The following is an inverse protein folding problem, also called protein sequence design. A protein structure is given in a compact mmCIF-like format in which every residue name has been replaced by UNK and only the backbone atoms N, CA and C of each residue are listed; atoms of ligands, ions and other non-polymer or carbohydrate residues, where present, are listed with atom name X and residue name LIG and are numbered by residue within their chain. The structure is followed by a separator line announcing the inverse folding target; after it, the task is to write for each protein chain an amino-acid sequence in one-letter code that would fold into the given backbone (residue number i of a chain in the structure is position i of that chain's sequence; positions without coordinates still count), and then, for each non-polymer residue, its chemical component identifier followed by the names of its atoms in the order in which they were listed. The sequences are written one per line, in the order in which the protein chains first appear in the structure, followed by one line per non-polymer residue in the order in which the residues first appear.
data_IF_883784473794
#
_entry.id   IF_883784473794
#
_cell.length_a   1.000
_cell.length_b   1.000
_cell.length_c   1.000
_cell.angle_alpha   90.00
_cell.angle_beta   90.00
_cell.angle_gamma   90.00
#
_symmetry.space_group_name_H-M   'P 1'
#
loop_
_entity.id
_entity.type
_entity.pdbx_description
1 polymer ?
#
# COMPACT_ATOMS: atom_id res chain seq x y z
N UNK A 1 55.10 39.04 -15.07
CA UNK A 1 55.28 38.58 -16.37
C UNK A 1 54.21 37.73 -16.21
N UNK A 2 52.96 36.92 -15.49
CA UNK A 2 52.01 37.19 -16.71
C UNK A 2 51.55 36.12 -16.84
N UNK A 3 50.23 35.23 -16.36
CA UNK A 3 48.95 35.34 -17.16
C UNK A 3 48.68 34.04 -17.50
N UNK A 4 47.86 32.87 -16.80
CA UNK A 4 46.20 32.39 -17.22
C UNK A 4 46.21 31.80 -18.82
N UNK A 5 45.66 30.18 -19.27
CA UNK A 5 44.67 30.16 -18.28
C UNK A 5 44.16 28.14 -18.65
N UNK A 6 43.54 27.32 -17.52
CA UNK A 6 42.22 27.10 -17.71
C UNK A 6 41.84 25.77 -18.51
N UNK A 7 41.19 24.14 -17.95
CA UNK A 7 40.05 25.00 -16.85
C UNK A 7 39.74 23.84 -16.55
N UNK A 8 39.37 23.52 -15.12
CA UNK A 8 38.54 22.81 -14.15
C UNK A 8 37.49 22.78 -14.20
N UNK A 9 36.45 21.32 -14.47
CA UNK A 9 35.13 21.29 -14.54
C UNK A 9 34.60 21.01 -13.19
N UNK A 10 33.99 22.43 -12.98
CA UNK A 10 33.65 22.13 -11.52
C UNK A 10 31.76 21.44 -11.13
N UNK A 11 31.62 20.91 -10.47
CA UNK A 11 30.88 19.48 -10.14
C UNK A 11 29.59 20.86 -9.57
N UNK A 12 28.12 20.78 -9.92
CA UNK A 12 27.02 21.43 -9.60
C UNK A 12 26.80 20.50 -8.38
N UNK A 13 27.01 21.96 -7.24
CA UNK A 13 26.64 21.26 -5.61
C UNK A 13 25.30 21.87 -6.11
N UNK A 14 23.52 20.84 -5.78
CA UNK A 14 22.30 21.26 -5.37
C UNK A 14 22.25 21.83 -4.28
N UNK A 15 22.36 23.37 -4.08
CA UNK A 15 21.81 23.94 -2.96
C UNK A 15 20.44 22.83 -2.30
N UNK A 16 19.77 22.71 -1.10
CA UNK A 16 18.74 22.56 -0.48
C UNK A 16 18.15 24.29 -0.80
N UNK A 17 16.80 24.62 -1.19
CA UNK A 17 16.15 25.71 -0.95
C UNK A 17 15.33 25.48 0.03
N UNK A 18 15.51 25.63 1.06
CA UNK A 18 14.61 26.30 2.45
C UNK A 18 14.89 27.76 1.86
N UNK A 19 13.14 27.77 1.95
CA UNK A 19 12.88 29.69 1.83
C UNK A 19 12.63 30.17 3.13
N UNK A 20 13.49 30.53 4.16
CA UNK A 20 12.75 31.33 5.40
C UNK A 20 12.72 32.52 4.84
N UNK A 21 11.84 33.50 4.40
CA UNK A 21 10.79 34.77 4.35
C UNK A 21 9.90 35.44 5.25
N UNK A 22 10.33 36.20 6.12
CA UNK A 22 9.33 36.85 6.73
C UNK A 22 8.97 38.23 6.05
N UNK A 23 7.79 38.35 6.42
CA UNK A 23 7.29 39.82 5.98
C UNK A 23 5.90 39.93 5.27
N UNK A 24 4.60 39.16 5.66
CA UNK A 24 3.80 40.08 5.63
C UNK A 24 3.01 39.99 4.36
N UNK A 25 1.49 39.35 4.10
CA UNK A 25 0.10 39.37 3.45
C UNK A 25 0.30 38.27 2.78
N UNK A 26 -0.86 37.59 2.83
CA UNK A 26 -2.44 37.14 2.28
C UNK A 26 -2.12 36.74 0.88
N UNK A 27 -2.43 35.24 0.57
CA UNK A 27 -2.78 34.51 -0.57
C UNK A 27 -2.37 32.86 -0.28
N UNK A 28 -3.46 32.09 0.58
CA UNK A 28 -3.48 30.49 0.10
C UNK A 28 -3.58 29.78 -1.17
N UNK A 29 -2.35 29.72 -1.98
CA UNK A 29 -2.42 28.49 -3.12
C UNK A 29 -2.17 27.25 -2.51
N UNK A 30 -3.05 26.32 -2.01
CA UNK A 30 -3.16 25.07 -1.63
C UNK A 30 -3.04 24.48 -2.87
N UNK A 31 -3.02 23.64 -3.90
CA UNK A 31 -3.03 23.09 -4.68
C UNK A 31 -4.53 22.03 -4.77
N UNK A 32 -4.86 21.21 -5.80
CA UNK A 32 -5.90 20.57 -5.76
C UNK A 32 -5.26 19.24 -5.11
N UNK A 33 -5.66 18.05 -3.97
CA UNK A 33 -5.57 16.93 -4.01
C UNK A 33 -6.73 15.99 -3.94
N UNK A 34 -5.95 14.98 -4.92
CA UNK A 34 -6.73 14.04 -4.90
C UNK A 34 -6.22 12.42 -4.72
N UNK A 35 -7.32 11.65 -3.64
CA UNK A 35 -6.78 10.52 -3.32
C UNK A 35 -7.70 9.69 -4.58
N UNK A 36 -6.62 8.97 -4.62
CA UNK A 36 -7.12 7.55 -5.89
C UNK A 36 -7.19 6.38 -5.13
N UNK A 37 -8.40 5.56 -5.75
CA UNK A 37 -8.26 4.16 -5.40
C UNK A 37 -9.50 3.28 -6.52
N UNK A 38 -8.64 1.97 -6.59
CA UNK A 38 -9.41 1.08 -7.64
C UNK A 38 -10.79 0.18 -6.81
N UNK A 39 -11.90 0.15 -7.48
CA UNK A 39 -12.65 -0.34 -7.06
C UNK A 39 -13.34 -1.61 -8.17
N UNK A 40 -14.19 -2.56 -7.61
CA UNK A 40 -14.93 -3.66 -8.46
C UNK A 40 -16.28 -3.16 -8.54
N UNK A 41 -17.30 -2.95 -9.52
CA UNK A 41 -18.26 -2.74 -9.64
C UNK A 41 -19.31 -3.90 -10.47
N UNK A 42 -19.37 -5.04 -9.80
CA UNK A 42 -19.52 -6.72 -10.50
C UNK A 42 -18.84 -6.74 -10.86
N UNK A 43 -18.24 -7.14 -12.34
CA UNK A 43 -17.61 -7.71 -13.57
C UNK A 43 -16.41 -6.29 -14.35
N UNK A 44 -16.40 -5.15 -13.64
CA UNK A 44 -15.81 -3.99 -14.14
C UNK A 44 -14.94 -3.34 -12.92
N UNK A 45 -13.73 -2.56 -13.31
CA UNK A 45 -12.58 -2.36 -12.48
C UNK A 45 -13.05 -0.63 -12.80
N UNK A 46 -13.03 0.16 -11.90
CA UNK A 46 -13.30 1.32 -11.78
C UNK A 46 -11.85 2.13 -10.88
N UNK A 47 -11.18 3.27 -11.58
CA UNK A 47 -10.31 4.05 -11.22
C UNK A 47 -11.23 5.17 -10.54
N UNK A 48 -11.28 5.63 -9.27
CA UNK A 48 -12.05 6.52 -8.64
C UNK A 48 -11.30 7.80 -7.77
N UNK A 49 -11.79 8.60 -7.97
CA UNK A 49 -10.83 9.82 -7.10
C UNK A 49 -12.09 10.94 -6.27
N UNK A 50 -11.58 11.11 -5.08
CA UNK A 50 -12.04 11.13 -3.75
C UNK A 50 -11.34 12.65 -3.77
N UNK A 51 -11.74 13.65 -3.79
CA UNK A 51 -11.57 14.88 -3.56
C UNK A 51 -11.73 15.53 -2.08
N UNK A 52 -10.85 15.54 -0.92
CA UNK A 52 -11.26 15.69 0.86
C UNK A 52 -11.70 17.44 0.67
N UNK A 53 -10.98 18.19 -0.27
CA UNK A 53 -11.93 19.47 -0.51
C UNK A 53 -13.32 19.92 -0.72
N UNK A 54 -13.82 19.24 -1.85
CA UNK A 54 -15.07 19.21 -1.88
C UNK A 54 -15.83 18.07 -1.28
N UNK A 55 -15.20 17.51 -0.63
CA UNK A 55 -15.89 15.72 -0.05
C UNK A 55 -16.94 15.13 -1.11
N UNK A 56 -15.91 15.13 -2.19
CA UNK A 56 -16.67 14.68 -3.65
C UNK A 56 -16.11 13.04 -3.90
N UNK A 57 -16.74 12.37 -4.09
CA UNK A 57 -16.65 10.99 -5.39
C UNK A 57 -16.43 11.58 -7.01
N UNK A 58 -15.79 11.40 -7.73
CA UNK A 58 -15.92 11.31 -9.04
C UNK A 58 -15.09 9.98 -10.15
N UNK A 59 -15.98 9.10 -10.70
CA UNK A 59 -15.56 7.98 -11.60
C UNK A 59 -14.75 8.48 -12.15
N UNK A 60 -13.27 8.43 -12.16
CA UNK A 60 -12.36 8.37 -12.90
C UNK A 60 -12.44 7.64 -14.64
N UNK A 61 -12.77 6.54 -14.51
CA UNK A 61 -12.82 5.56 -15.61
C UNK A 61 -12.20 4.49 -15.41
N UNK A 62 -12.47 3.17 -16.27
CA UNK A 62 -12.31 1.90 -16.45
C UNK A 62 -10.85 1.58 -16.34
N UNK A 63 -10.11 0.61 -16.26
CA UNK A 63 -8.71 0.15 -16.17
C UNK A 63 -8.28 -0.23 -17.19
N UNK A 64 -7.86 0.07 -18.07
CA UNK A 64 -7.43 -0.39 -19.38
C UNK A 64 -6.94 -1.66 -19.45
N UNK A 65 -7.23 -2.44 -20.34
CA UNK A 65 -6.70 -3.69 -20.45
C UNK A 65 -7.23 -5.07 -19.69
N UNK A 66 -8.39 -4.73 -18.70
CA UNK A 66 -8.81 -5.73 -17.88
C UNK A 66 -10.45 -5.94 -18.87
N UNK A 67 -10.33 -7.24 -19.45
CA UNK A 67 -11.64 -7.72 -19.92
C UNK A 67 -13.02 -7.80 -19.19
N UNK A 68 -14.22 -7.33 -19.83
CA UNK A 68 -15.26 -7.35 -19.31
C UNK A 68 -15.47 -8.86 -18.64
N UNK A 69 -16.10 -9.02 -17.03
CA UNK A 69 -16.87 -9.85 -16.72
C UNK A 69 -14.88 -10.21 -15.87
N UNK A 70 -13.84 -10.04 -15.89
CA UNK A 70 -13.05 -9.98 -14.79
C UNK A 70 -12.82 -8.78 -14.26
N UNK A 71 -11.92 -9.19 -13.13
CA UNK A 71 -11.18 -8.18 -11.89
C UNK A 71 -10.05 -8.37 -11.97
N UNK A 72 -9.37 -7.21 -11.62
CA UNK A 72 -7.53 -7.33 -10.78
C UNK A 72 -7.66 -7.25 -9.79
N UNK A 73 -6.61 -7.70 -8.94
CA UNK A 73 -6.58 -8.63 -7.94
C UNK A 73 -4.89 -7.92 -7.30
N UNK A 74 -4.75 -7.97 -6.07
CA UNK A 74 -3.30 -8.09 -5.38
C UNK A 74 -2.71 -6.85 -6.55
N UNK A 75 -2.65 -6.13 -6.89
CA UNK A 75 -2.17 -5.33 -7.69
C UNK A 75 -1.88 -3.87 -6.85
N UNK A 76 -0.88 -3.24 -7.83
CA UNK A 76 -0.81 -1.87 -6.64
C UNK A 76 -1.24 -0.65 -7.37
N UNK A 77 -1.51 0.24 -6.64
CA UNK A 77 -1.74 1.81 -6.69
C UNK A 77 -0.38 2.50 -6.01
N UNK A 78 -0.38 3.85 -7.03
CA UNK A 78 0.93 4.68 -6.13
C UNK A 78 0.98 5.92 -7.12
N UNK A 79 1.20 6.51 -6.53
CA UNK A 79 1.60 8.14 -7.57
C UNK A 79 3.00 8.34 -7.52
N UNK A 80 3.75 9.05 -7.98
CA UNK A 80 4.49 9.51 -8.95
C UNK A 80 4.49 10.72 -9.94
N UNK A 81 4.81 11.91 -8.96
CA UNK A 81 4.43 13.31 -9.71
C UNK A 81 2.60 13.23 -9.43
N UNK A 82 2.24 13.62 -11.47
CA UNK A 82 0.92 13.82 -11.54
C UNK A 82 0.14 12.72 -11.91
N UNK A 83 1.09 11.48 -12.21
CA UNK A 83 0.77 10.01 -12.67
C UNK A 83 0.14 9.21 -11.71
N UNK A 84 -1.12 8.93 -11.75
CA UNK A 84 -1.38 7.52 -11.00
C UNK A 84 -1.07 5.95 -11.98
N UNK A 85 -0.35 5.04 -11.13
CA UNK A 85 0.04 3.91 -11.93
C UNK A 85 -0.80 2.74 -11.14
N UNK A 86 -0.96 2.13 -12.35
CA UNK A 86 -1.64 0.54 -11.49
C UNK A 86 -0.79 -0.36 -11.64
N UNK A 87 0.09 -1.14 -11.62
CA UNK A 87 0.76 -2.24 -11.92
C UNK A 87 0.06 -3.77 -11.60
N UNK A 88 0.86 -4.35 -12.55
CA UNK A 88 0.74 -5.77 -12.19
C UNK A 88 -0.89 -6.29 -12.09
N UNK A 89 -0.40 -7.37 -10.66
CA UNK A 89 -1.68 -8.30 -10.03
C UNK A 89 -2.33 -9.33 -10.60
N UNK A 90 -3.54 -10.13 -10.18
CA UNK A 90 -4.01 -11.07 -10.46
C UNK A 90 -5.21 -11.12 -11.35
N UNK A 91 -5.78 -11.59 -12.59
CA UNK A 91 -6.61 -11.45 -13.20
C UNK A 91 -7.08 -12.77 -13.00
N UNK A 92 -8.87 -12.28 -12.34
CA UNK A 92 -9.78 -13.47 -12.33
C UNK A 92 -10.97 -13.08 -12.78
N UNK A 93 -11.73 -14.06 -13.68
CA UNK A 93 -12.28 -14.47 -14.25
C UNK A 93 -13.96 -14.08 -12.96
N UNK A 94 -14.94 -13.47 -13.02
CA UNK A 94 -15.94 -13.08 -12.24
C UNK A 94 -17.52 -13.36 -12.83
N UNK A 95 -17.99 -14.56 -11.64
CA UNK A 95 -19.27 -15.05 -11.87
C UNK A 95 -20.26 -14.58 -11.26
N UNK A 96 -21.59 -14.47 -11.58
CA UNK A 96 -22.67 -14.04 -10.35
C UNK A 96 -22.96 -15.50 -10.34
N UNK A 97 -23.02 -15.56 -9.08
CA UNK A 97 -24.03 -17.03 -8.92
C UNK A 97 -24.95 -16.91 -8.26
N UNK A 98 -26.14 -18.20 -8.30
CA UNK A 98 -27.35 -18.11 -8.30
C UNK A 98 -28.43 -17.62 -7.24
N UNK A 99 -27.39 -17.29 -6.32
CA UNK A 99 -27.50 -15.79 -5.03
C UNK A 99 -27.29 -15.55 -4.62
N UNK A 100 -26.57 -14.34 -6.06
CA UNK A 100 -26.16 -12.78 -5.87
C UNK A 100 -24.79 -12.71 -5.61
N UNK A 101 -24.04 -13.87 -5.27
CA UNK A 101 -22.58 -13.62 -4.71
C UNK A 101 -21.82 -13.76 -5.77
N UNK A 102 -20.51 -12.91 -5.84
CA UNK A 102 -19.70 -13.29 -6.75
C UNK A 102 -18.69 -14.48 -6.82
N UNK A 103 -18.14 -15.02 -7.49
CA UNK A 103 -17.25 -16.40 -7.65
C UNK A 103 -16.20 -15.70 -8.50
N UNK A 104 -15.15 -15.48 -8.21
CA UNK A 104 -13.54 -15.00 -8.53
C UNK A 104 -12.42 -16.53 -8.98
N UNK A 105 -12.54 -16.67 -10.08
CA UNK A 105 -11.70 -17.88 -10.62
C UNK A 105 -10.24 -17.31 -11.48
N UNK A 106 -9.14 -18.15 -11.06
CA UNK A 106 -7.77 -17.09 -11.21
C UNK A 106 -7.65 -17.53 -12.48
N UNK A 107 -7.60 -16.94 -13.13
CA UNK A 107 -6.84 -16.91 -15.24
C UNK A 107 -5.78 -16.47 -15.16
N UNK A 108 -5.13 -15.11 -14.60
CA UNK A 108 -3.66 -15.11 -15.31
C UNK A 108 -2.64 -13.97 -14.40
N UNK A 109 -1.34 -14.11 -14.22
CA UNK A 109 -0.79 -12.79 -13.25
C UNK A 109 -0.06 -12.02 -14.35
N UNK A 110 -0.98 -11.13 -14.22
CA UNK A 110 -0.66 -9.74 -14.70
C UNK A 110 0.51 -9.15 -14.86
N UNK A 111 1.52 -8.39 -15.89
CA UNK A 111 2.74 -7.57 -15.42
C UNK A 111 2.42 -6.55 -16.10
N UNK A 112 1.43 -6.46 -16.72
CA UNK A 112 0.49 -4.51 -17.11
C UNK A 112 0.95 -3.38 -16.83
N UNK A 113 1.51 -2.06 -17.01
CA UNK A 113 1.18 -1.07 -16.65
C UNK A 113 0.97 -0.15 -16.63
N UNK A 114 -0.42 0.68 -16.09
CA UNK A 114 -0.99 1.90 -16.82
C UNK A 114 -0.79 2.63 -16.43
N UNK A 115 -0.78 4.12 -16.57
CA UNK A 115 -0.90 5.29 -15.97
C UNK A 115 -1.73 6.06 -16.09
N UNK A 116 -2.57 7.28 -15.27
CA UNK A 116 -3.31 7.84 -15.25
C UNK A 116 -2.37 9.35 -15.50
N UNK A 117 -3.06 10.60 -15.89
CA UNK A 117 -2.67 11.61 -15.97
C UNK A 117 -3.67 12.25 -15.31
N UNK A 118 -3.20 12.76 -13.93
CA UNK A 118 -4.35 13.47 -13.21
C UNK A 118 -4.47 14.58 -13.48
N UNK A 119 -3.62 15.29 -14.30
CA UNK A 119 -3.63 16.94 -14.85
C UNK A 119 -4.53 16.63 -16.22
N UNK A 120 -4.09 15.85 -17.02
CA UNK A 120 -4.86 15.49 -18.28
C UNK A 120 -6.23 15.05 -18.63
N UNK A 121 -6.15 14.02 -17.54
CA UNK A 121 -7.62 13.23 -17.62
C UNK A 121 -7.15 12.25 -18.51
N UNK A 122 -5.78 11.79 -18.72
CA UNK A 122 -5.86 10.54 -19.67
C UNK A 122 -5.26 9.39 -19.29
N UNK A 123 -5.37 8.23 -20.19
CA UNK A 123 -4.61 7.12 -19.81
C UNK A 123 -3.42 6.97 -20.37
N UNK A 124 -2.06 6.16 -20.22
CA UNK A 124 -1.37 5.95 -20.91
C UNK A 124 -0.78 4.57 -20.40
N UNK A 125 -0.71 3.71 -21.61
CA UNK A 125 0.52 2.50 -21.13
C UNK A 125 2.04 2.50 -21.00
N UNK A 126 2.44 1.81 -20.03
CA UNK A 126 3.85 1.99 -19.47
C UNK A 126 4.67 1.05 -19.81
N UNK A 127 5.96 0.61 -19.98
CA UNK A 127 6.70 -0.43 -19.96
C UNK A 127 6.11 -1.39 -18.92
N UNK A 128 5.87 -2.72 -19.30
CA UNK A 128 5.36 -3.68 -18.31
C UNK A 128 6.62 -4.16 -17.30
N UNK A 129 6.00 -4.60 -16.23
CA UNK A 129 6.93 -5.29 -15.38
C UNK A 129 8.19 -6.87 -15.84
N UNK A 130 9.48 -6.71 -15.68
CA UNK A 130 10.19 -7.42 -16.07
C UNK A 130 9.51 -9.05 -15.61
N UNK A 131 8.64 -9.19 -14.35
CA UNK A 131 8.56 -10.62 -13.99
C UNK A 131 7.12 -9.94 -13.67
N UNK A 132 5.57 -10.20 -14.05
CA UNK A 132 4.50 -10.44 -13.79
C UNK A 132 4.49 -10.64 -11.93
N UNK A 133 3.40 -10.07 -11.60
CA UNK A 133 3.56 -10.68 -9.98
C UNK A 133 2.30 -9.95 -9.32
N UNK A 134 1.30 -10.55 -8.18
CA UNK A 134 0.31 -10.21 -7.45
C UNK A 134 1.15 -10.34 -5.59
N UNK A 135 -0.08 -9.19 -5.37
CA UNK A 135 0.53 -9.24 -2.99
C UNK A 135 1.62 -8.76 -3.13
N UNK A 136 2.56 -8.03 -3.86
CA UNK A 136 3.66 -7.29 -3.80
C UNK A 136 4.07 -5.91 -2.94
N UNK A 137 5.35 -5.94 -2.42
CA UNK A 137 5.26 -4.26 -2.04
C UNK A 137 6.03 -3.39 -3.54
N UNK A 138 4.83 -1.76 -3.12
CA UNK A 138 5.35 -0.88 -3.98
C UNK A 138 5.23 -0.12 -3.52
N UNK A 139 6.55 1.03 -3.89
CA UNK A 139 6.17 2.44 -2.85
C UNK A 139 7.47 3.57 -4.16
N UNK A 140 7.05 4.61 -3.89
CA UNK A 140 8.21 5.68 -4.82
C UNK A 140 9.39 5.41 -4.02
N UNK A 141 10.45 5.48 -4.77
CA UNK A 141 11.58 6.25 -4.25
C UNK A 141 12.61 6.86 -4.78
N UNK A 142 13.20 7.95 -4.56
CA UNK A 142 13.86 8.51 -4.99
C UNK A 142 14.02 8.70 -6.33
N UNK A 143 12.32 9.14 -6.85
CA UNK A 143 11.44 9.50 -8.04
C UNK A 143 11.32 8.33 -9.20
N UNK A 144 11.71 7.33 -8.51
CA UNK A 144 11.13 6.25 -9.07
C UNK A 144 10.33 5.01 -8.16
N UNK A 145 9.61 4.31 -9.01
CA UNK A 145 8.57 3.13 -8.59
C UNK A 145 9.55 2.15 -7.99
N UNK A 146 9.37 1.54 -6.68
CA UNK A 146 10.30 0.19 -6.67
C UNK A 146 9.28 -0.97 -6.24
N UNK A 147 9.20 -1.91 -6.64
CA UNK A 147 8.63 -3.46 -6.36
C UNK A 147 9.42 -4.24 -5.76
N UNK A 148 9.04 -5.31 -5.11
CA UNK A 148 9.28 -6.11 -4.46
C UNK A 148 8.47 -7.17 -3.88
N UNK A 149 8.70 -8.32 -4.06
CA UNK A 149 8.51 -9.84 -3.24
C UNK A 149 7.07 -9.87 -4.40
N UNK A 150 5.99 -10.56 -3.90
CA UNK A 150 4.79 -10.76 -4.71
C UNK A 150 4.81 -12.28 -5.17
N UNK A 151 3.63 -12.85 -5.87
CA UNK A 151 3.50 -14.37 -6.21
C UNK A 151 3.62 -14.02 -7.80
N UNK A 152 4.57 -15.18 -8.10
CA UNK A 152 4.36 -15.19 -9.80
C UNK A 152 3.84 -15.70 -10.38
N UNK A 153 3.13 -16.71 -9.75
CA UNK A 153 2.50 -18.16 -9.99
C UNK A 153 0.90 -18.44 -9.19
N UNK A 154 -0.09 -18.56 -9.83
CA UNK A 154 -1.31 -18.94 -9.43
C UNK A 154 -1.21 -19.98 -8.05
N UNK A 155 -0.53 -21.24 -8.85
CA UNK A 155 -0.34 -22.13 -8.48
C UNK A 155 0.55 -22.73 -7.37
N UNK A 156 -0.03 -22.18 -5.94
CA UNK A 156 0.63 -22.75 -4.66
C UNK A 156 0.98 -21.35 -4.19
N UNK A 157 1.53 -20.90 -2.70
CA UNK A 157 1.49 -19.78 -1.79
C UNK A 157 3.24 -19.53 -1.70
N UNK A 158 3.79 -19.48 -3.11
CA UNK A 158 5.13 -19.23 -3.11
C UNK A 158 5.46 -17.90 -3.75
N UNK A 159 5.88 -16.93 -2.44
CA UNK A 159 6.37 -15.52 -2.89
C UNK A 159 7.93 -15.78 -3.94
N UNK A 160 8.24 -14.26 -4.00
CA UNK A 160 9.34 -14.06 -5.06
C UNK A 160 10.50 -13.77 -4.12
N UNK A 161 11.56 -13.05 -4.17
CA UNK A 161 12.81 -12.44 -3.27
C UNK A 161 13.09 -11.14 -4.36
N UNK A 162 12.56 -11.41 -5.75
CA UNK A 162 13.03 -10.56 -7.12
C UNK A 162 12.54 -8.44 -6.94
N UNK A 163 13.49 -7.99 -6.86
CA UNK A 163 12.69 -6.30 -6.92
C UNK A 163 13.05 -6.08 -8.33
N UNK A 164 12.15 -5.05 -8.58
CA UNK A 164 12.76 -3.77 -9.72
C UNK A 164 12.22 -2.78 -9.37
N UNK A 165 12.99 -1.74 -10.18
CA UNK A 165 12.87 -0.31 -10.35
C UNK A 165 12.15 0.10 -11.96
N UNK A 166 10.95 0.77 -11.67
CA UNK A 166 10.52 2.19 -12.58
C UNK A 166 11.52 3.20 -12.84
N UNK A 167 11.60 3.18 -13.89
CA UNK A 167 12.60 5.05 -14.07
C UNK A 167 11.83 5.47 -15.40
N UNK A 168 10.79 6.77 -14.42
CA UNK A 168 10.26 7.45 -15.85
C UNK A 168 10.69 8.32 -16.91
N UNK A 169 11.52 8.75 -16.55
CA UNK A 169 12.65 9.19 -17.22
C UNK A 169 13.38 8.34 -18.22
N UNK A 170 13.95 7.22 -18.31
CA UNK A 170 13.60 5.53 -19.17
C UNK A 170 12.82 5.17 -19.97
N UNK A 171 11.35 5.13 -19.06
CA UNK A 171 10.36 4.59 -19.75
C UNK A 171 10.55 2.89 -19.71
N UNK A 172 11.15 2.73 -18.75
CA UNK A 172 11.45 1.26 -18.22
C UNK A 172 11.88 0.81 -17.13
N UNK A 173 11.46 -0.78 -17.01
CA UNK A 173 11.99 -1.28 -15.76
C UNK A 173 13.20 -1.74 -15.74
N UNK A 174 14.09 -1.91 -14.70
CA UNK A 174 15.23 -2.44 -14.16
C UNK A 174 15.37 -3.42 -13.28
N UNK A 175 16.37 -4.58 -13.34
CA UNK A 175 16.20 -5.44 -12.09
C UNK A 175 16.78 -4.63 -10.44
N UNK A 176 16.13 -4.72 -9.45
CA UNK A 176 17.46 -4.66 -8.23
C UNK A 176 18.17 -5.65 -8.11
N UNK A 177 19.04 -6.52 -7.25
CA UNK A 177 19.58 -7.17 -6.23
C UNK A 177 17.88 -7.61 -5.64
N UNK A 178 18.38 -9.15 -5.61
CA UNK A 178 17.15 -9.91 -4.84
C UNK A 178 17.22 -9.59 -3.69
N UNK A 179 16.01 -9.86 -2.91
CA UNK A 179 16.42 -9.85 -1.44
C UNK A 179 16.60 -10.96 -1.29
N UNK A 180 16.86 -11.14 0.64
CA UNK A 180 17.22 -12.40 1.10
C UNK A 180 16.33 -13.47 1.52
N UNK A 181 14.94 -12.72 1.44
CA UNK A 181 13.84 -13.44 1.88
C UNK A 181 12.52 -13.23 0.61
N UNK A 182 12.34 -14.28 0.34
CA UNK A 182 10.78 -14.57 -0.31
C UNK A 182 9.56 -14.10 -0.03
N UNK A 183 8.88 -13.31 -0.15
CA UNK A 183 8.03 -12.67 0.31
C UNK A 183 6.82 -12.39 -0.36
N UNK A 184 5.83 -12.41 -0.12
CA UNK A 184 4.27 -11.91 -0.72
C UNK A 184 3.10 -11.79 0.65
N UNK A 185 2.16 -10.62 -0.17
CA UNK A 185 1.31 -9.81 0.80
C UNK A 185 2.05 -9.43 1.82
N UNK A 186 3.23 -8.42 1.31
CA UNK A 186 3.77 -7.80 2.20
C UNK A 186 3.41 -6.16 1.75
N UNK A 187 3.63 -5.28 2.44
CA UNK A 187 3.96 -3.96 2.62
C UNK A 187 4.82 -3.29 1.95
N UNK A 188 5.16 -2.14 0.87
CA UNK A 188 6.12 -1.66 0.33
C UNK A 188 5.81 0.12 1.04
N UNK A 189 6.57 0.64 1.71
CA UNK A 189 6.46 1.90 1.89
C UNK A 189 8.17 2.73 2.33
N UNK A 190 8.01 3.83 1.09
CA UNK A 190 9.32 4.08 1.68
C UNK A 190 9.52 5.52 2.86
N UNK A 191 10.43 5.71 3.59
CA UNK A 191 11.05 6.22 5.17
C UNK A 191 12.62 6.34 5.31
N UNK A 192 12.65 7.73 5.39
CA UNK A 192 14.03 8.13 5.49
C UNK A 192 14.73 8.14 3.99
N UNK A 193 14.24 8.40 2.99
CA UNK A 193 14.46 7.60 1.77
C UNK A 193 14.87 6.58 1.09
N UNK A 194 14.52 5.59 1.81
CA UNK A 194 15.00 4.10 1.64
C UNK A 194 13.36 2.71 1.48
N UNK A 195 13.37 2.35 0.74
CA UNK A 195 12.15 1.85 0.24
C UNK A 195 12.20 0.34 0.95
N UNK A 196 10.88 0.15 2.25
CA UNK A 196 11.19 -0.80 2.84
C UNK A 196 9.86 -2.06 2.25
N UNK A 197 10.10 -3.03 2.63
CA UNK A 197 9.51 -4.10 2.08
C UNK A 197 9.08 -4.91 3.63
N UNK A 198 8.05 -4.28 4.02
CA UNK A 198 7.33 -4.89 5.83
C UNK A 198 6.60 -6.02 5.72
N UNK A 199 6.73 -7.15 6.57
CA UNK A 199 5.65 -8.26 6.56
C UNK A 199 5.40 -8.95 6.04
N UNK A 200 4.16 -9.53 5.70
CA UNK A 200 4.04 -11.00 4.06
C UNK A 200 4.36 -12.05 5.15
N UNK A 201 3.71 -13.17 4.20
CA UNK A 201 4.37 -14.47 4.15
C UNK A 201 5.81 -14.43 3.70
N UNK A 202 6.53 -15.02 4.65
CA UNK A 202 8.26 -14.96 4.32
C UNK A 202 8.54 -16.21 4.07
N UNK A 203 9.46 -16.55 3.46
CA UNK A 203 10.26 -17.61 3.23
C UNK A 203 12.02 -17.46 2.77
N UNK A 204 12.92 -18.06 3.66
CA UNK A 204 14.11 -17.71 3.62
C UNK A 204 14.72 -18.36 2.08
N UNK A 205 15.84 -17.74 1.25
CA UNK A 205 16.35 -18.28 0.38
C UNK A 205 17.41 -19.07 0.55
N UNK A 206 18.43 -19.51 1.54
CA UNK A 206 19.17 -20.25 1.95
C UNK A 206 18.50 -21.53 2.10
N UNK A 207 19.20 -22.37 0.76
CA UNK A 207 18.66 -23.87 1.89
C UNK A 207 19.82 -24.47 2.57
N UNK A 208 20.37 -23.72 3.79
CA UNK A 208 20.89 -24.06 4.69
C UNK A 208 20.63 -23.22 6.08
N UNK A 209 19.32 -23.48 6.35
CA UNK A 209 18.68 -23.39 7.65
C UNK A 209 19.29 -23.93 8.78
N UNK A 210 19.67 -23.55 9.76
CA UNK A 210 20.35 -24.27 10.87
C UNK A 210 19.30 -25.36 11.42
N UNK A 211 18.02 -24.88 10.64
CA UNK A 211 17.13 -25.83 11.42
C UNK A 211 17.17 -27.03 10.43
N UNK A 212 17.37 -26.93 9.06
CA UNK A 212 17.43 -28.23 8.31
C UNK A 212 18.70 -28.95 8.59
N UNK A 213 19.48 -28.54 9.06
CA UNK A 213 20.76 -29.17 9.53
C UNK A 213 20.39 -30.06 10.97
N UNK A 214 19.60 -28.84 11.79
CA UNK A 214 18.86 -29.64 13.40
C UNK A 214 18.07 -30.20 13.47
N UNK A 215 16.99 -30.80 12.30
CA UNK A 215 16.13 -31.53 12.34
C UNK A 215 17.01 -32.57 11.91
N UNK A 216 17.99 -32.72 10.39
CA UNK A 216 18.84 -33.99 10.45
C UNK A 216 18.85 -34.66 11.75
N UNK A 217 19.61 -34.01 12.52
CA UNK A 217 20.44 -34.02 13.87
C UNK A 217 19.50 -34.15 14.99
N UNK A 218 18.27 -33.73 14.99
CA UNK A 218 16.97 -34.33 16.23
C UNK A 218 16.67 -35.69 15.66
N UNK A 219 16.38 -36.33 14.19
CA UNK A 219 16.03 -37.45 13.69
C UNK A 219 17.26 -38.53 13.83
N UNK A 220 18.19 -38.32 14.46
CA UNK A 220 19.36 -39.30 14.35
C UNK A 220 19.48 -39.07 15.90
N UNK A 221 18.88 -38.63 17.22
CA UNK A 221 19.34 -38.20 18.33
C UNK A 221 18.46 -39.13 19.12
N UNK A 222 18.66 -39.16 20.29
CA UNK A 222 17.79 -39.74 21.31
C UNK A 222 16.68 -39.35 21.89
N UNK A 223 15.42 -39.80 22.38
CA UNK A 223 14.20 -38.88 22.57
C UNK A 223 14.52 -37.38 23.48
N UNK A 224 15.35 -37.76 24.31
CA UNK A 224 15.48 -36.35 25.68
C UNK A 224 16.49 -35.29 24.62
N UNK A 225 17.04 -35.68 23.83
CA UNK A 225 18.06 -34.76 23.29
C UNK A 225 17.81 -33.88 21.57
N UNK A 226 16.55 -34.89 21.14
CA UNK A 226 16.03 -34.62 20.01
C UNK A 226 14.55 -33.13 20.35
N UNK A 227 14.35 -33.50 21.51
CA UNK A 227 13.39 -32.80 21.84
C UNK A 227 13.98 -31.38 22.62
N UNK A 228 15.21 -31.28 23.10
CA UNK A 228 16.01 -29.67 23.28
C UNK A 228 16.94 -29.38 21.96
N UNK A 229 17.05 -30.20 21.37
CA UNK A 229 17.56 -29.73 20.12
C UNK A 229 16.19 -29.06 19.16
N UNK A 230 14.77 -29.19 19.06
CA UNK A 230 13.52 -29.12 18.38
C UNK A 230 13.42 -27.72 19.23
N UNK A 231 13.55 -27.36 20.32
CA UNK A 231 13.27 -26.66 21.09
C UNK A 231 14.05 -25.51 21.05
N UNK A 232 15.41 -25.83 20.54
CA UNK A 232 16.25 -24.66 20.47
C UNK A 232 16.03 -24.27 18.85
N UNK A 233 15.38 -24.76 17.81
CA UNK A 233 15.22 -23.89 16.71
C UNK A 233 15.02 -22.98 16.54
N UNK A 234 15.58 -21.34 15.73
CA UNK A 234 14.66 -20.95 15.65
C UNK A 234 13.41 -21.24 14.84
N UNK A 235 12.17 -20.28 15.71
CA UNK A 235 10.64 -20.23 14.74
C UNK A 235 10.93 -19.41 13.60
N UNK A 236 12.11 -19.94 12.61
CA UNK A 236 12.53 -19.05 11.26
C UNK A 236 11.21 -18.61 10.46
N UNK A 237 10.61 -19.08 10.52
CA UNK A 237 9.47 -18.31 10.02
C UNK A 237 9.02 -17.16 10.45
N UNK A 238 8.75 -17.18 12.08
CA UNK A 238 8.02 -15.93 12.35
C UNK A 238 9.04 -14.46 12.38
N UNK A 239 10.24 -14.96 12.72
CA UNK A 239 11.69 -14.21 12.72
C UNK A 239 11.34 -13.31 11.07
N UNK A 240 11.30 -14.49 9.82
CA UNK A 240 11.32 -13.92 8.85
C UNK A 240 9.70 -13.26 8.32
N UNK A 241 9.45 -13.38 8.91
CA UNK A 241 7.85 -13.01 8.57
C UNK A 241 7.39 -11.49 9.57
N UNK A 242 7.87 -11.49 10.62
CA UNK A 242 7.82 -10.01 11.48
C UNK A 242 9.10 -9.46 11.32
N UNK A 243 10.38 -9.51 10.20
CA UNK A 243 11.15 -8.66 9.34
C UNK A 243 10.58 -7.23 8.35
N UNK A 244 11.64 -6.34 7.90
CA UNK A 244 11.72 -6.57 7.19
C UNK A 244 12.85 -6.13 5.92
N UNK A 245 12.80 -5.59 4.95
CA UNK A 245 13.23 -5.96 4.04
C UNK A 245 13.54 -4.42 3.34
N UNK A 246 15.07 -3.63 3.72
CA UNK A 246 14.92 -2.65 3.38
C UNK A 246 16.44 -2.19 1.96
N UNK A 247 15.82 -1.34 1.20
CA UNK A 247 16.43 -1.48 -0.57
C UNK A 247 17.18 0.13 -0.41
N UNK A 248 18.42 0.26 0.06
CA UNK A 248 19.11 1.56 -0.06
C UNK A 248 19.25 2.09 -1.47
N UNK A 249 18.49 3.44 -1.68
CA UNK A 249 17.88 3.40 -3.50
C UNK A 249 19.49 4.02 -4.10
N UNK A 250 20.35 5.11 -3.05
CA UNK A 250 21.59 5.12 -3.17
C UNK A 250 22.91 4.48 -3.23
N UNK A 251 22.79 3.37 -2.74
CA UNK A 251 24.01 2.37 -2.50
C UNK A 251 23.26 1.41 -2.91
N UNK A 252 22.32 1.08 -3.67
CA UNK A 252 21.85 -0.21 -3.82
C UNK A 252 22.39 -1.66 -3.68
N UNK A 253 21.69 -1.50 -2.55
CA UNK A 253 21.92 -2.72 -1.67
C UNK A 253 20.96 -3.03 -0.14
N UNK A 254 20.61 -4.17 -0.08
CA UNK A 254 19.37 -4.72 1.27
C UNK A 254 20.01 -4.66 2.30
N UNK A 255 19.24 -4.55 3.48
CA UNK A 255 19.27 -4.37 5.03
C UNK A 255 18.24 -4.96 5.77
N UNK A 256 18.42 -5.80 6.26
CA UNK A 256 17.37 -6.34 6.99
C UNK A 256 17.14 -6.05 8.26
N UNK A 257 16.15 -5.68 9.20
CA UNK A 257 15.44 -5.13 9.87
C UNK A 257 14.91 -6.30 10.69
N UNK A 258 15.37 -7.31 11.71
CA UNK A 258 14.73 -8.27 12.29
C UNK A 258 13.30 -7.48 13.19
N UNK A 259 12.40 -8.21 13.26
CA UNK A 259 11.12 -7.74 14.45
C UNK A 259 10.63 -6.29 13.95
N UNK A 260 10.97 -5.88 12.63
CA UNK A 260 10.51 -4.54 12.61
C UNK A 260 8.45 -4.80 12.61
N UNK A 261 8.54 -5.89 12.05
CA UNK A 261 6.30 -5.67 12.24
C UNK A 261 6.53 -6.94 13.09
N UNK A 262 5.65 -6.30 14.41
CA UNK A 262 5.51 -7.06 15.71
C UNK A 262 4.90 -8.51 15.52
N UNK A 263 4.02 -8.88 14.72
CA UNK A 263 2.93 -9.71 14.50
C UNK A 263 3.70 -10.66 13.10
N UNK A 264 3.12 -12.11 13.76
CA UNK A 264 3.39 -13.12 12.18
C UNK A 264 2.33 -12.99 11.74
N UNK A 265 1.78 -11.88 11.31
CA UNK A 265 0.42 -12.01 10.70
C UNK A 265 0.49 -10.35 9.14
N UNK A 266 0.63 -10.24 7.89
CA UNK A 266 0.67 -9.42 7.01
C UNK A 266 0.09 -7.78 8.22
N UNK A 267 0.60 -6.82 7.45
CA UNK A 267 -0.02 -5.08 8.04
C UNK A 267 -0.56 -5.28 6.30
N UNK A 268 -2.03 -4.50 7.36
CA UNK A 268 -2.73 -3.92 6.31
C UNK A 268 -1.83 -3.22 5.22
N UNK A 269 -1.28 -2.13 5.42
CA UNK A 269 -1.20 -0.69 5.37
C UNK A 269 -0.50 -0.25 6.47
N UNK A 270 0.68 0.19 5.60
CA UNK A 270 1.80 1.15 6.60
C UNK A 270 2.26 2.06 5.66
N UNK A 271 2.08 3.59 6.22
CA UNK A 271 2.43 5.26 5.35
C UNK A 271 3.61 5.56 6.08
N UNK A 272 4.42 6.35 5.43
CA UNK A 272 5.14 7.60 6.12
C UNK A 272 4.10 8.81 6.16
N UNK A 273 4.23 9.44 7.23
CA UNK A 273 3.92 10.69 7.74
C UNK A 273 4.63 11.73 8.44
N UNK A 274 4.72 13.00 8.18
CA UNK A 274 5.98 13.64 8.52
C UNK A 274 7.43 12.90 9.73
N UNK A 275 7.76 12.23 8.71
CA UNK A 275 8.65 11.07 9.17
C UNK A 275 8.50 10.42 10.23
N UNK A 276 7.58 9.51 10.31
CA UNK A 276 7.15 8.44 11.62
C UNK A 276 6.10 7.50 10.49
N UNK A 277 6.59 6.23 10.42
CA UNK A 277 5.69 5.33 9.74
C UNK A 277 4.64 5.10 10.95
N UNK A 278 3.26 4.93 10.21
CA UNK A 278 2.02 4.37 10.76
C UNK A 278 1.03 3.08 10.19
N UNK A 279 0.82 2.82 11.11
CA UNK A 279 -0.32 1.48 10.32
C UNK A 279 -1.68 1.46 10.67
N UNK A 280 -2.92 0.94 9.60
CA UNK A 280 -4.06 0.95 10.30
C UNK A 280 -4.24 -0.54 10.52
N UNK A 281 -3.64 -1.16 10.89
CA UNK A 281 -3.98 -2.65 11.10
C UNK A 281 -3.27 -3.80 10.60
N UNK A 282 -4.23 -5.02 10.13
CA UNK A 282 -3.61 -6.07 9.68
C UNK A 282 -4.40 -6.51 8.74
N UNK A 283 -3.81 -7.83 7.57
CA UNK A 283 -4.71 -9.04 7.06
C UNK A 283 -5.86 -9.21 7.56
N UNK A 284 -5.76 -9.56 8.94
CA UNK A 284 -7.45 -10.36 9.71
C UNK A 284 -8.42 -9.22 9.93
N UNK A 285 -7.57 -7.92 10.60
CA UNK A 285 -8.54 -6.73 10.85
C UNK A 285 -7.89 -5.80 10.33
N UNK A 286 -8.38 -5.03 9.11
CA UNK A 286 -7.77 -3.70 8.71
C UNK A 286 -8.02 -2.76 9.64
N UNK A 287 -8.63 -2.78 10.44
CA UNK A 287 -9.26 -1.32 11.20
C UNK A 287 -9.49 -2.28 12.81
N UNK A 288 -8.09 -1.45 13.50
CA UNK A 288 -8.45 -1.96 15.13
C UNK A 288 -8.87 -1.21 15.96
N UNK A 289 -9.44 0.51 15.20
CA UNK A 289 -10.06 1.41 16.31
C UNK A 289 -8.88 2.75 16.45
N UNK A 290 -7.84 2.26 16.10
CA UNK A 290 -6.75 3.25 16.38
C UNK A 290 -5.95 3.10 15.32
N UNK A 291 -4.59 4.15 15.32
CA UNK A 291 -3.26 4.11 14.56
C UNK A 291 -2.34 3.49 15.26
N UNK A 292 -1.69 2.86 14.98
CA UNK A 292 -0.24 2.47 15.21
C UNK A 292 1.08 2.98 14.84
N UNK A 293 1.86 3.81 15.83
CA UNK A 293 3.06 4.41 15.34
C UNK A 293 4.33 3.41 15.18
N UNK A 294 5.64 3.23 14.56
CA UNK A 294 7.02 2.83 14.49
C UNK A 294 7.84 3.56 15.38
N UNK A 295 8.15 3.55 16.58
CA UNK A 295 9.58 4.00 17.27
C UNK A 295 10.53 2.95 16.47
N UNK A 296 11.60 3.68 15.98
CA UNK A 296 12.75 3.14 15.04
C UNK A 296 13.96 2.89 15.80
N UNK A 297 13.90 3.33 17.17
CA UNK A 297 14.89 3.58 17.99
C UNK A 297 14.60 2.00 18.75
N UNK A 298 13.34 2.04 19.31
CA UNK A 298 13.23 0.82 19.98
C UNK A 298 12.76 -0.22 19.14
N UNK A 299 12.66 0.02 17.47
CA UNK A 299 12.18 -1.36 16.89
C UNK A 299 10.92 -1.95 17.43
N UNK A 300 9.38 -1.16 17.75
CA UNK A 300 8.39 -1.17 18.13
C UNK A 300 7.41 -0.66 17.67
N UNK A 301 6.86 -1.03 17.32
CA UNK A 301 5.37 -0.46 17.14
C UNK A 301 4.06 -0.52 18.39
N UNK A 302 3.68 0.96 18.65
CA UNK A 302 3.07 1.52 20.16
C UNK A 302 1.73 2.12 18.99
N UNK A 303 0.12 2.16 20.07
CA UNK A 303 -0.50 2.36 19.52
C UNK A 303 -0.46 4.30 19.77
N UNK A 304 -0.49 5.10 18.61
CA UNK A 304 -0.47 6.39 18.47
C UNK A 304 -1.36 6.78 19.60
N UNK A 305 -0.75 8.25 20.12
CA UNK A 305 -2.36 8.75 21.82
C UNK A 305 -2.42 9.50 20.67
N UNK A 306 -3.62 9.37 21.37
CA UNK A 306 -5.15 10.23 20.97
C UNK A 306 -5.96 9.73 19.38
N UNK A 307 -4.98 8.41 19.03
CA UNK A 307 -5.75 8.00 17.82
C UNK A 307 -6.77 7.08 17.79
N UNK A 308 -7.10 6.61 19.17
CA UNK A 308 -8.06 6.05 19.37
C UNK A 308 -9.55 6.45 18.46
N UNK A 309 -10.43 6.24 17.92
CA UNK A 309 -11.39 6.62 16.85
C UNK A 309 -12.42 6.89 18.30
N UNK A 310 -13.05 8.09 18.25
CA UNK A 310 -14.45 8.21 18.88
C UNK A 310 -15.47 7.23 18.18
N UNK A 311 -16.78 7.34 19.15
CA UNK A 311 -18.02 7.31 18.89
C UNK A 311 -18.44 8.43 17.75
N UNK A 312 -18.45 7.30 16.20
CA UNK A 312 -18.54 9.05 15.47
C UNK A 312 -20.26 8.49 14.78
N UNK A 313 -20.91 9.93 14.64
CA UNK A 313 -22.44 10.16 14.77
C UNK A 313 -22.34 9.46 13.23
N UNK A 314 -22.04 9.83 11.99
CA UNK A 314 -22.22 9.12 10.77
C UNK A 314 -22.00 7.57 11.15
N UNK A 315 -21.37 7.07 11.29
CA UNK A 315 -21.19 5.24 11.98
C UNK A 315 -22.00 4.92 12.59
N UNK A 316 -22.17 5.59 13.71
CA UNK A 316 -23.67 5.20 14.39
C UNK A 316 -25.04 5.05 13.43
N UNK A 317 -24.88 6.16 12.77
CA UNK A 317 -26.22 6.32 11.88
C UNK A 317 -26.35 5.42 10.71
N UNK A 318 -26.00 4.24 10.17
CA UNK A 318 -25.69 3.08 9.62
C UNK A 318 -26.62 2.05 10.74
N UNK A 319 -26.94 1.40 9.49
CA UNK A 319 -27.83 0.88 10.29
C UNK A 319 -27.40 -1.13 10.91
N UNK A 320 -27.69 -1.67 12.17
CA UNK A 320 -27.31 -2.54 13.00
C UNK A 320 -26.75 -3.73 12.06
N UNK A 321 -27.54 -4.45 10.53
CA UNK A 321 -26.58 -4.80 9.41
C UNK A 321 -25.69 -4.51 8.57
N UNK A 322 -25.79 -3.17 8.95
CA UNK A 322 -24.19 -2.76 7.90
C UNK A 322 -22.99 -3.26 8.32
N UNK A 323 -22.20 -4.02 6.93
CA UNK A 323 -21.41 -5.02 7.32
C UNK A 323 -20.47 -4.23 5.98
N UNK A 324 -18.31 -3.77 6.64
CA UNK A 324 -17.72 -3.11 6.54
C UNK A 324 -17.28 -3.61 5.51
N UNK A 325 -17.41 -3.35 4.13
CA UNK A 325 -16.67 -4.15 2.69
C UNK A 325 -15.39 -3.63 2.27
N UNK A 326 -14.97 -2.69 2.67
CA UNK A 326 -13.66 -2.29 2.22
C UNK A 326 -12.89 -0.85 3.42
N UNK A 327 -11.77 -0.74 3.34
CA UNK A 327 -11.05 -0.03 4.15
C UNK A 327 -9.94 0.47 3.77
N UNK A 328 -9.54 1.54 3.22
CA UNK A 328 -7.77 1.87 3.14
C UNK A 328 -7.25 3.30 3.76
N UNK A 329 -6.37 3.46 3.51
CA UNK A 329 -5.63 4.98 4.47
C UNK A 329 -5.16 5.48 3.06
N UNK A 330 -5.01 6.89 2.86
CA UNK A 330 -4.41 7.57 1.96
C UNK A 330 -3.73 8.78 2.91
N UNK A 331 -2.37 9.28 2.54
CA UNK A 331 -2.03 10.48 3.15
C UNK A 331 -2.21 12.05 2.77
N UNK A 332 -2.41 12.68 2.92
CA UNK A 332 -2.57 14.05 2.51
C UNK A 332 -1.63 15.64 3.46
N UNK A 333 -0.54 15.53 2.77
CA UNK A 333 0.30 16.28 4.17
C UNK A 333 0.52 15.42 5.18
N UNK A 334 -0.20 16.26 6.40
CA UNK A 334 -0.11 15.56 8.35
C UNK A 334 -1.62 14.91 8.46
N UNK A 335 -2.30 14.47 7.37
CA UNK A 335 -3.25 13.88 7.62
C UNK A 335 -3.60 12.39 7.27
N UNK A 336 -4.37 11.49 7.86
CA UNK A 336 -5.03 10.49 7.48
C UNK A 336 -5.97 10.18 6.93
N UNK A 337 -6.48 10.14 5.69
CA UNK A 337 -7.66 9.65 5.20
C UNK A 337 -8.16 8.47 4.82
N UNK A 338 -8.75 7.97 6.25
CA UNK A 338 -9.59 6.82 5.98
C UNK A 338 -10.52 6.15 4.93
N UNK A 339 -10.51 5.60 3.95
CA UNK A 339 -11.72 5.32 3.22
C UNK A 339 -12.47 4.23 3.55
N UNK A 340 -13.98 4.24 3.76
CA UNK A 340 -14.83 3.09 4.50
C UNK A 340 -15.93 3.09 3.61
N UNK A 341 -16.03 1.65 2.98
CA UNK A 341 -17.40 1.38 2.46
C UNK A 341 -17.92 -0.10 3.43
N UNK A 342 -19.37 0.48 3.35
CA UNK A 342 -20.05 -0.34 4.10
C UNK A 342 -21.51 -0.76 3.16
N UNK A 343 -21.59 -2.33 3.30
CA UNK A 343 -23.05 -2.89 2.22
C UNK A 343 -24.08 -2.70 3.52
N UNK A 344 -25.17 -2.18 3.19
CA UNK A 344 -26.45 -1.97 3.37
C UNK A 344 -26.95 -2.61 2.79
N UNK A 345 -28.78 -2.92 3.49
CA UNK A 345 -29.44 -3.85 2.66
C UNK A 345 -30.31 -2.54 2.06
N UNK A 346 -30.85 -2.39 0.52
CA UNK A 346 -31.79 -1.87 0.00
C UNK A 346 -32.70 -1.82 0.11
N UNK A 347 -33.92 -1.35 0.80
CA UNK A 347 -35.20 -1.27 1.05
C UNK A 347 -36.38 -1.95 -0.11
N UNK A 348 -36.94 -2.71 -0.08
CA UNK A 348 -37.82 -3.49 -0.66
C UNK A 348 -38.00 -4.78 -1.44
N UNK A 349 -36.56 -4.48 -1.88
CA UNK A 349 -35.68 -6.03 -3.15
C UNK A 349 -35.17 -6.73 -2.73
N UNK A 350 -34.83 -6.86 -1.92
CA UNK A 350 -33.27 -7.80 -0.84
C UNK A 350 -32.21 -7.34 -2.24
N UNK A 351 -31.73 -6.02 -2.62
CA UNK A 351 -30.63 -5.73 -2.83
C UNK A 351 -30.16 -5.36 -2.12
N UNK A 352 -28.78 -4.85 -2.32
CA UNK A 352 -27.84 -3.91 -1.09
C UNK A 352 -27.04 -2.74 -1.88
N UNK A 353 -26.81 -1.80 -1.12
CA UNK A 353 -26.86 -0.40 -1.87
C UNK A 353 -25.15 -0.44 -0.97
N UNK A 354 -24.02 0.06 -1.66
CA UNK A 354 -22.73 0.72 -0.71
C UNK A 354 -23.05 2.16 -0.23
N UNK A 355 -22.70 2.51 0.76
CA UNK A 355 -22.67 3.75 1.77
C UNK A 355 -21.16 4.11 1.92
N UNK A 356 -20.41 5.24 1.43
CA UNK A 356 -18.84 5.04 1.62
C UNK A 356 -19.01 6.39 2.72
N UNK A 357 -18.18 6.16 3.62
CA UNK A 357 -17.78 6.99 4.43
C UNK A 357 -16.14 7.41 4.51
N UNK A 358 -15.93 8.39 4.76
CA UNK A 358 -14.13 9.14 5.16
C UNK A 358 -14.58 9.88 6.49
N UNK A 359 -12.96 9.09 6.99
CA UNK A 359 -12.83 9.79 8.14
C UNK A 359 -11.57 10.31 7.76
N UNK A 360 -11.28 11.44 8.56
CA UNK A 360 -9.79 11.99 8.48
C UNK A 360 -8.89 12.33 9.99
N UNK A 361 -7.75 11.72 10.11
CA UNK A 361 -6.81 11.58 11.41
C UNK A 361 -6.31 12.77 11.07
N UNK A 362 -5.66 13.59 11.62
CA UNK A 362 -4.64 14.92 12.25
C UNK A 362 -3.64 14.47 13.11
N UNK A 363 -2.40 13.91 12.17
CA UNK A 363 -1.15 13.19 12.81
C UNK A 363 -0.83 14.55 13.90
N UNK A 364 -0.67 15.68 13.57
CA UNK A 364 0.16 16.71 14.44
C UNK A 364 -1.03 17.21 15.11
N UNK A 365 -2.14 17.00 15.36
CA UNK A 365 -2.71 17.77 16.42
C UNK A 365 -2.70 17.11 17.94
N UNK A 366 -2.36 18.71 18.40
CA UNK A 366 -2.97 18.51 20.10
C UNK A 366 -4.08 18.47 20.76
N UNK A 367 -4.23 17.41 20.96
CA UNK A 367 -5.80 17.11 21.60
C UNK A 367 -6.39 17.80 22.74
N UNK A 368 -5.89 18.28 23.41
CA UNK A 368 -6.31 20.04 24.02
C UNK A 368 -6.63 20.97 23.29
N UNK A 369 -6.67 20.89 22.29
CA UNK A 369 -6.50 22.37 21.23
C UNK A 369 -7.82 21.98 20.38
N UNK A 370 -7.81 20.97 19.46
CA UNK A 370 -8.99 20.48 18.51
C UNK A 370 -8.60 19.11 18.68
N UNK A 371 -10.14 18.38 18.06
CA UNK A 371 -10.74 16.98 18.30
C UNK A 371 -9.34 16.41 17.11
N UNK A 372 -8.95 15.59 16.45
CA UNK A 372 -7.93 15.32 16.33
C UNK A 372 -8.45 14.33 15.32
N UNK A 373 -9.58 13.72 14.77
CA UNK A 373 -10.25 13.19 14.10
C UNK A 373 -11.93 14.02 13.69
N UNK A 374 -12.16 13.86 12.42
CA UNK A 374 -13.03 14.09 11.68
C UNK A 374 -14.55 13.35 10.51
N UNK A 375 -15.33 13.19 10.21
CA UNK A 375 -16.02 12.58 9.71
C UNK A 375 -16.77 13.25 8.47
N UNK A 376 -16.64 12.72 7.26
CA UNK A 376 -17.17 12.81 6.35
C UNK A 376 -18.19 12.19 5.60
N UNK A 377 -19.25 12.27 5.34
CA UNK A 377 -20.44 11.42 3.96
C UNK A 377 -20.26 12.10 3.09
N UNK A 378 -19.23 11.58 2.16
CA UNK A 378 -18.97 12.02 0.64
C UNK A 378 -20.07 11.53 -0.45
N UNK A 379 -20.61 12.89 -1.54
CA UNK A 379 -21.47 12.73 -2.09
C UNK A 379 -20.96 12.24 -3.68
N UNK A 380 -21.34 11.17 -4.46
CA UNK A 380 -21.06 11.57 -5.92
C UNK A 380 -21.17 12.56 -6.47
N UNK A 381 -20.33 12.67 -7.35
CA UNK A 381 -20.48 13.72 -8.80
C UNK A 381 -21.50 13.81 -10.04
N UNK A 382 -21.93 12.38 -10.19
CA UNK A 382 -22.97 12.28 -10.90
C UNK A 382 -23.90 11.12 -10.30
N UNK A 383 -25.30 11.32 -11.30
CA UNK A 383 -26.38 11.14 -10.87
C UNK A 383 -26.60 9.01 -10.57
N UNK A 384 -25.35 8.47 -10.65
CA UNK A 384 -25.25 7.36 -10.27
C UNK A 384 -25.83 6.97 -9.19
N UNK A 385 -26.69 6.46 -8.88
CA UNK A 385 -27.41 5.50 -7.89
C UNK A 385 -26.04 4.45 -7.95
N UNK A 386 -25.86 4.15 -6.82
CA UNK A 386 -24.78 2.74 -6.62
C UNK A 386 -25.42 1.58 -6.22
N UNK A 387 -25.97 1.06 -7.38
CA UNK A 387 -26.51 0.15 -7.54
C UNK A 387 -25.72 -1.77 -7.69
N UNK A 388 -25.04 -2.03 -6.92
CA UNK A 388 -24.36 -2.97 -6.43
C UNK A 388 -23.50 -2.94 -5.55
N UNK A 389 -23.00 -3.69 -5.06
CA UNK A 389 -21.77 -4.49 -3.97
C UNK A 389 -20.68 -3.53 -4.90
N UNK A 390 -20.04 -2.95 -4.18
CA UNK A 390 -18.77 -1.92 -4.65
C UNK A 390 -17.48 -2.83 -4.01
N UNK A 391 -16.29 -3.41 -4.10
CA UNK A 391 -15.27 -3.92 -3.81
C UNK A 391 -14.52 -3.08 -3.54
N UNK A 392 -13.54 -2.99 -2.78
CA UNK A 392 -11.91 -2.21 -3.13
C UNK A 392 -10.64 -3.30 -3.52
N UNK A 393 -10.02 -3.05 -4.26
CA UNK A 393 -8.99 -3.74 -4.66
C UNK A 393 -7.78 -3.89 -4.95
N UNK A 394 -7.58 -2.28 -4.34
CA UNK A 394 -6.21 -1.56 -4.69
C UNK A 394 -5.92 -1.25 -2.84
N UNK A 395 -4.76 -0.75 -2.34
CA UNK A 395 -4.52 0.24 -1.71
C UNK A 395 -4.54 1.75 -2.51
N UNK A 396 -4.71 2.95 -1.64
CA UNK A 396 -4.87 3.62 -2.43
C UNK A 396 -3.67 4.98 -1.99
N UNK A 397 -3.59 6.20 -3.31
CA UNK A 397 -2.35 6.47 -3.36
C UNK A 397 -2.86 8.55 -3.41
N UNK A 398 -2.66 9.31 -3.16
CA UNK A 398 -2.93 10.68 -3.08
C UNK A 398 -1.87 11.57 -4.25
N UNK A 399 -2.53 12.32 -4.87
CA UNK A 399 -1.51 13.50 -5.87
C UNK A 399 -2.49 14.28 -5.59
N UNK A 400 -0.98 15.26 -5.64
CA UNK A 400 -1.28 16.79 -5.22
C UNK A 400 -1.25 17.01 -6.81
N UNK A 401 -1.70 18.43 -7.09
CA UNK A 401 -2.07 18.61 -8.27
C UNK A 401 -1.85 20.26 -8.45
#
# INVERSE_FOLDING_TARGET
MGSLDGDAATSPSFSSTGSSGDGNGGGGGGGRVGIYACFALGGSNSLECYEPGANTWRRVGELPGVPDGHVLKGFAVVALGDFVYVIGGRLCRRERGGGGEYRDTDVDVRGDVVRYDARRGEWGRCAPLLVPRFDFACAPCGGRICVAGGQRSLSGARGTAAAEVFDADKGGWSRLPDMSTRRYKCVGVTWHGRFHVVGGFAESTSSSSPAAAAADEAAAAPPGRATALLLLLPQSSALERSSAEVFDCARGVWEIIPGMWQLDVPPNQIVAVAGRLLSSGDCLNSWKGHVEVYDGELNIWSIMDHSAMPDMPLLAALPPSAQRRYHTMAVVGNQLYFLAGYQVAAGGDGGFRTVSLVHSFDTSANPGLMPPWRSFQPTMDQDGVEDGSKELFSQCCSVQL
#
